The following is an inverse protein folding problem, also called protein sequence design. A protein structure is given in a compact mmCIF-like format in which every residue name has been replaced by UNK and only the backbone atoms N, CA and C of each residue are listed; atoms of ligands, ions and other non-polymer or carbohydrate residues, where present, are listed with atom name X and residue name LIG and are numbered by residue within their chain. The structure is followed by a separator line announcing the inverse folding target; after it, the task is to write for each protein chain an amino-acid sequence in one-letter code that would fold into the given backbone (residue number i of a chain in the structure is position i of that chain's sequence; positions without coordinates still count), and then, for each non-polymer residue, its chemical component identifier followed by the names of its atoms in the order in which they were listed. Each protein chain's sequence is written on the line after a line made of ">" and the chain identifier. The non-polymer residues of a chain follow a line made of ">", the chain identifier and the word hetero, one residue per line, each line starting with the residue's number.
data_IF_213764291632
#
_entry.id   IF_213764291632
#
_cell.length_a   1.000
_cell.length_b   1.000
_cell.length_c   1.000
_cell.angle_alpha   90.00
_cell.angle_beta   90.00
_cell.angle_gamma   90.00
#
_symmetry.space_group_name_H-M   'P 1'
#
loop_
_entity.id
_entity.type
_entity.pdbx_description
1 polymer ?
#
# COMPACT_ATOMS: atom_id res chain seq x y z
N UNK A 1 -9.78 5.02 -23.13
CA UNK A 1 -10.16 5.47 -21.45
C UNK A 1 -8.35 5.68 -21.18
N UNK A 2 -7.41 6.56 -21.64
CA UNK A 2 -6.16 6.45 -21.24
C UNK A 2 -5.99 6.08 -19.63
N UNK A 3 -4.47 5.47 -19.74
CA UNK A 3 -3.87 5.35 -18.32
C UNK A 3 -4.29 6.81 -17.18
N UNK A 4 -3.95 7.65 -17.86
CA UNK A 4 -3.50 9.05 -16.95
C UNK A 4 -5.20 9.56 -16.66
N UNK A 5 -5.86 9.26 -17.69
CA UNK A 5 -7.44 9.50 -17.16
C UNK A 5 -8.14 8.74 -16.51
N UNK A 6 -7.65 6.85 -16.48
CA UNK A 6 -8.10 6.08 -15.36
C UNK A 6 -7.86 6.76 -13.80
N UNK A 7 -6.41 6.68 -14.09
CA UNK A 7 -5.97 7.52 -12.73
C UNK A 7 -6.03 8.71 -12.29
N UNK A 8 -6.55 9.75 -12.99
CA UNK A 8 -7.21 11.11 -12.48
C UNK A 8 -8.65 10.33 -12.06
N UNK A 9 -9.03 9.85 -12.44
CA UNK A 9 -10.75 9.22 -11.90
C UNK A 9 -10.47 8.51 -10.45
N UNK A 10 -9.44 7.93 -10.45
CA UNK A 10 -9.22 6.93 -9.25
C UNK A 10 -8.81 8.18 -8.38
N UNK A 11 -8.14 9.07 -8.46
CA UNK A 11 -7.58 10.71 -7.57
C UNK A 11 -9.08 11.06 -7.08
N UNK A 12 -9.88 11.33 -7.97
CA UNK A 12 -11.25 12.35 -7.82
C UNK A 12 -12.15 11.28 -7.21
N UNK A 13 -12.07 10.02 -7.05
CA UNK A 13 -12.94 9.11 -6.21
C UNK A 13 -12.54 9.16 -4.83
N UNK A 14 -11.47 8.80 -4.66
CA UNK A 14 -10.50 9.12 -3.22
C UNK A 14 -10.68 10.47 -2.84
N UNK A 15 -10.27 11.05 -3.35
CA UNK A 15 -10.18 12.62 -2.77
C UNK A 15 -11.68 12.62 -2.21
N UNK A 16 -12.86 12.42 -2.76
CA UNK A 16 -14.17 12.77 -2.19
C UNK A 16 -14.18 11.76 -0.58
N UNK A 17 -13.81 10.41 -0.83
CA UNK A 17 -13.71 9.12 0.26
C UNK A 17 -12.42 10.10 1.32
N UNK A 18 -11.59 10.62 1.08
CA UNK A 18 -10.80 10.18 2.04
C UNK A 18 -11.19 10.91 3.46
N UNK A 19 -11.61 11.79 3.65
CA UNK A 19 -12.13 12.65 5.24
C UNK A 19 -12.62 11.26 5.97
N UNK A 20 -13.73 10.67 5.63
CA UNK A 20 -14.42 9.60 5.76
C UNK A 20 -13.85 7.82 6.05
N UNK A 21 -13.12 7.61 4.99
CA UNK A 21 -12.46 6.54 4.97
C UNK A 21 -12.45 5.72 5.99
N UNK A 22 -12.31 5.42 7.08
CA UNK A 22 -12.31 4.68 8.01
C UNK A 22 -13.10 4.43 8.32
N UNK A 23 -14.11 5.58 9.12
CA UNK A 23 -15.03 5.88 9.54
C UNK A 23 -16.88 5.17 8.50
N UNK A 24 -16.13 4.57 7.42
CA UNK A 24 -17.38 3.85 7.01
C UNK A 24 -17.26 2.86 6.75
N UNK A 25 -18.32 2.09 7.93
CA UNK A 25 -18.49 1.02 8.30
C UNK A 25 -19.08 0.20 6.64
N UNK A 26 -19.55 0.87 6.29
CA UNK A 26 -20.16 -0.13 5.09
C UNK A 26 -19.79 0.05 3.91
N UNK A 27 -18.75 0.72 3.94
CA UNK A 27 -17.88 1.17 2.70
C UNK A 27 -16.77 0.13 2.44
N UNK A 28 -15.49 0.22 1.99
CA UNK A 28 -14.00 -0.33 1.20
C UNK A 28 -13.85 -0.72 2.29
N UNK A 29 -13.26 0.39 3.14
CA UNK A 29 -12.12 -0.05 3.89
C UNK A 29 -12.88 -1.05 5.05
N UNK A 30 -14.02 -1.03 5.35
CA UNK A 30 -14.13 -2.30 5.97
C UNK A 30 -14.23 -3.25 5.85
N UNK A 31 -14.20 -3.37 4.22
CA UNK A 31 -14.10 -4.99 3.07
C UNK A 31 -12.43 -4.97 3.41
N UNK A 32 -11.50 -4.00 3.31
CA UNK A 32 -10.47 -4.38 3.17
C UNK A 32 -9.63 -4.47 4.54
N UNK A 33 -10.47 -4.36 5.67
CA UNK A 33 -9.87 -4.36 7.16
C UNK A 33 -10.06 -6.15 7.54
N UNK A 34 -10.32 -6.81 6.89
CA UNK A 34 -10.79 -8.37 6.84
C UNK A 34 -9.31 -8.92 6.46
N UNK A 35 -8.68 -8.29 5.44
CA UNK A 35 -7.70 -8.81 5.26
C UNK A 35 -6.33 -8.47 5.63
N UNK A 36 -6.17 -7.80 7.12
CA UNK A 36 -5.02 -7.25 7.94
C UNK A 36 -4.27 -8.71 8.54
N UNK A 37 -5.28 -9.02 9.03
CA UNK A 37 -4.41 -10.42 9.59
C UNK A 37 -4.20 -11.50 8.53
N UNK A 38 -4.74 -11.29 7.74
CA UNK A 38 -3.48 -12.39 6.40
C UNK A 38 -2.58 -11.75 5.92
N UNK A 39 -2.01 -10.35 5.88
CA UNK A 39 -1.45 -9.87 5.16
C UNK A 39 -0.20 -9.22 6.68
N UNK A 40 -0.46 -9.91 8.17
CA UNK A 40 0.40 -9.79 9.23
C UNK A 40 1.30 -10.84 9.18
N UNK A 41 0.17 -12.13 8.91
CA UNK A 41 0.34 -13.07 9.47
C UNK A 41 1.65 -13.80 8.55
N UNK A 42 1.67 -13.22 7.05
CA UNK A 42 2.42 -12.71 6.04
C UNK A 42 4.01 -12.87 6.10
N UNK A 43 3.65 -10.66 6.70
CA UNK A 43 4.49 -9.98 7.23
C UNK A 43 5.75 -10.67 8.00
N UNK A 44 4.92 -11.95 9.47
CA UNK A 44 6.17 -12.27 10.37
C UNK A 44 6.46 -13.00 10.09
N UNK A 45 6.18 -13.85 9.05
CA UNK A 45 7.44 -15.12 8.63
C UNK A 45 8.75 -14.61 8.58
N UNK A 46 9.26 -13.44 8.61
CA UNK A 46 10.64 -13.09 8.06
C UNK A 46 10.36 -11.44 8.95
N UNK A 47 11.72 -10.96 9.51
CA UNK A 47 11.61 -9.83 9.79
C UNK A 47 11.64 -8.82 9.15
N UNK A 48 11.37 -7.44 9.26
CA UNK A 48 11.68 -6.89 8.24
C UNK A 48 12.43 -5.26 8.87
N UNK A 49 12.90 -4.34 8.48
CA UNK A 49 13.33 -2.93 9.21
C UNK A 49 12.64 -1.84 8.33
N UNK A 50 12.56 -1.81 6.93
CA UNK A 50 11.91 -0.39 6.12
C UNK A 50 10.71 -1.20 4.80
N UNK A 51 9.79 -0.78 5.68
CA UNK A 51 8.78 -1.42 5.13
C UNK A 51 7.95 -0.21 4.10
N UNK A 52 7.41 -0.52 2.78
CA UNK A 52 6.20 0.41 2.13
C UNK A 52 5.39 -0.36 1.57
N UNK A 53 4.22 0.83 2.05
CA UNK A 53 2.65 0.27 1.78
C UNK A 53 2.45 1.11 0.64
N UNK A 54 2.28 0.19 -0.78
CA UNK A 54 1.82 0.93 -1.90
C UNK A 54 0.41 0.83 -1.90
N UNK A 55 -0.01 2.11 -2.10
CA UNK A 55 -1.47 2.73 -1.88
C UNK A 55 -2.25 2.28 -0.59
N UNK A 56 -1.07 3.33 0.08
CA UNK A 56 -1.47 3.29 1.21
C UNK A 56 -2.79 3.75 2.44
N UNK A 57 -3.56 4.52 1.43
CA UNK A 57 -4.48 5.48 1.50
C UNK A 57 -4.40 6.23 2.60
N UNK A 58 -5.73 6.48 4.52
CA UNK A 58 -4.91 6.95 5.36
C UNK A 58 -4.61 6.66 6.11
N UNK A 59 -3.88 5.36 6.10
CA UNK A 59 -2.42 4.44 6.74
C UNK A 59 -3.19 3.27 7.54
N UNK A 60 -4.20 2.87 6.91
CA UNK A 60 -4.56 2.21 8.67
C UNK A 60 -3.75 1.14 8.93
N UNK A 61 -2.99 0.23 7.75
CA UNK A 61 -2.11 -0.95 7.83
C UNK A 61 -0.93 -0.18 8.91
N UNK A 62 -0.20 1.05 7.93
CA UNK A 62 1.03 1.25 8.94
C UNK A 62 0.77 1.70 9.94
N UNK A 63 -0.75 2.26 10.22
CA UNK A 63 -1.20 2.69 11.36
C UNK A 63 -0.76 1.59 12.65
N UNK A 64 -1.57 -0.28 12.24
CA UNK A 64 -1.46 -0.63 12.90
C UNK A 64 -0.12 -1.26 12.74
N UNK A 65 0.80 -1.21 12.16
CA UNK A 65 1.71 -2.11 12.24
C UNK A 65 3.28 -1.13 13.39
N UNK A 66 3.22 0.16 12.95
CA UNK A 66 3.48 1.02 14.01
C UNK A 66 3.45 0.55 15.25
N UNK A 67 2.16 0.56 15.61
CA UNK A 67 1.72 -0.02 17.11
C UNK A 67 2.47 -1.20 17.11
N UNK A 68 2.47 -1.86 16.50
CA UNK A 68 2.77 -3.30 17.24
C UNK A 68 4.46 -3.17 16.67
N UNK A 69 5.26 -2.90 16.03
CA UNK A 69 6.63 -2.98 15.78
C UNK A 69 7.03 -1.25 15.57
N UNK A 70 7.48 -0.57 16.48
CA UNK A 70 7.43 0.95 16.73
C UNK A 70 8.72 1.08 15.92
N UNK A 71 10.21 0.21 16.41
CA UNK A 71 11.08 0.64 16.07
C UNK A 71 11.81 0.57 14.24
N UNK A 72 10.70 -0.17 13.43
CA UNK A 72 10.66 0.07 12.81
C UNK A 72 10.82 1.10 11.48
N UNK A 73 10.77 1.18 10.04
CA UNK A 73 10.69 2.44 9.74
C UNK A 73 9.12 2.10 8.62
N UNK A 74 8.47 2.86 8.73
CA UNK A 74 7.36 2.81 7.01
C UNK A 74 7.16 3.93 6.27
N UNK A 75 6.95 3.75 5.23
CA UNK A 75 6.41 4.66 4.68
C UNK A 75 5.51 4.27 3.57
N UNK A 76 4.48 5.44 3.49
CA UNK A 76 3.43 4.65 2.55
C UNK A 76 3.46 5.88 1.37
N UNK A 77 3.01 5.39 0.32
CA UNK A 77 2.62 6.06 -1.22
C UNK A 77 1.33 5.40 -1.57
N UNK A 78 0.55 6.82 -2.07
CA UNK A 78 -0.56 6.85 -2.57
C UNK A 78 -0.66 7.52 -3.83
N UNK A 79 -2.08 7.82 -4.19
CA UNK A 79 -1.26 8.46 -5.34
C UNK A 79 -2.59 9.82 -5.23
N UNK A 80 -3.60 9.71 -4.68
CA UNK A 80 -4.28 10.93 -3.49
C UNK A 80 -3.91 11.55 -2.99
N UNK A 81 -3.58 12.76 -3.08
CA UNK A 81 -2.97 13.68 -2.22
C UNK A 81 -3.62 13.76 -0.53
N UNK A 82 -5.35 13.70 -0.72
CA UNK A 82 -6.08 14.00 -0.07
C UNK A 82 -5.94 12.66 1.18
N UNK A 83 -5.73 11.49 0.89
CA UNK A 83 -5.46 10.43 1.42
C UNK A 83 -4.14 10.35 2.03
N UNK A 84 -3.06 11.17 1.99
CA UNK A 84 -1.46 10.94 2.11
C UNK A 84 -2.00 12.29 3.28
N UNK A 85 -2.58 13.47 2.91
CA UNK A 85 -3.01 14.57 4.09
C UNK A 85 -3.43 13.69 5.27
N UNK A 86 -4.31 12.73 4.95
CA UNK A 86 -5.12 12.23 6.73
C UNK A 86 -3.97 11.16 7.54
N UNK A 87 -3.49 10.80 6.16
CA UNK A 87 -2.04 9.64 6.47
C UNK A 87 -1.30 10.46 7.82
N UNK A 88 -0.81 11.92 7.22
CA UNK A 88 0.42 12.81 7.94
C UNK A 88 -0.69 13.42 9.19
N UNK A 89 -1.81 13.05 9.21
CA UNK A 89 -2.40 14.26 10.46
C UNK A 89 -2.33 12.86 11.45
N UNK A 90 -1.94 11.74 11.60
CA UNK A 90 -1.99 10.58 12.48
C UNK A 90 -0.70 10.32 13.36
N UNK A 91 -0.22 11.47 12.88
CA UNK A 91 1.43 12.07 13.42
C UNK A 91 2.27 10.23 14.26
N UNK A 92 2.22 9.28 13.09
CA UNK A 92 2.79 8.22 13.29
C UNK A 92 4.24 8.53 13.55
N UNK A 93 4.99 7.90 14.44
CA UNK A 93 6.45 8.20 14.33
C UNK A 93 7.02 6.56 13.53
N UNK A 94 8.49 7.56 12.80
CA UNK A 94 8.85 6.50 11.69
C UNK A 94 8.25 6.38 10.92
N UNK A 95 7.08 6.93 10.47
CA UNK A 95 6.51 7.18 9.08
C UNK A 95 6.71 7.94 8.02
N UNK A 96 6.82 7.75 7.26
CA UNK A 96 6.82 8.87 5.77
C UNK A 96 5.96 8.79 4.87
N UNK A 97 5.05 9.40 4.48
CA UNK A 97 3.92 9.44 3.43
C UNK A 97 4.08 10.45 2.06
N UNK A 98 4.12 9.73 1.44
CA UNK A 98 4.11 10.48 0.03
C UNK A 98 3.07 10.34 -1.17
N UNK A 99 3.11 11.43 -1.80
CA UNK A 99 1.70 11.16 -3.32
C UNK A 99 3.11 10.86 -4.12
N UNK A 100 2.53 9.99 -4.48
CA UNK A 100 3.16 9.09 -6.24
C UNK A 100 2.41 8.47 -7.02
N UNK A 101 2.87 7.63 -7.91
CA UNK A 101 2.11 6.42 -8.74
C UNK A 101 3.25 5.65 -8.63
N UNK A 102 1.90 4.64 -8.08
CA UNK A 102 2.68 2.92 -7.47
C UNK A 102 3.36 2.36 -8.59
N UNK A 103 3.02 2.71 -9.91
CA UNK A 103 3.53 2.01 -11.57
C UNK A 103 4.97 2.96 -11.54
N UNK A 104 5.54 3.59 -10.94
CA UNK A 104 6.43 4.55 -10.94
C UNK A 104 7.47 4.64 -9.21
N UNK A 105 7.95 3.82 -8.58
CA UNK A 105 7.96 4.13 -7.52
C UNK A 105 8.94 5.47 -7.16
N UNK A 106 8.63 6.49 -6.45
CA UNK A 106 9.91 8.04 -6.15
C UNK A 106 10.65 7.41 -5.45
N UNK A 107 11.13 6.31 -5.24
CA UNK A 107 12.26 5.74 -4.23
C UNK A 107 13.53 5.28 -5.10
N UNK A 108 14.39 5.52 -4.00
CA UNK A 108 15.37 4.83 -4.77
C UNK A 108 15.82 3.48 -4.89
N UNK A 109 16.64 2.77 -5.30
CA UNK A 109 17.13 1.40 -5.51
C UNK A 109 17.26 0.72 -4.13
N UNK A 110 16.59 -0.37 -3.82
CA UNK A 110 17.03 -1.09 -2.94
C UNK A 110 16.43 -0.69 -1.47
N UNK A 111 15.82 0.15 -1.42
CA UNK A 111 15.22 1.50 -0.42
C UNK A 111 14.17 0.38 0.75
N UNK A 112 13.54 -0.77 -0.03
CA UNK A 112 12.84 -1.81 1.06
C UNK A 112 12.96 -3.26 1.58
N UNK A 113 12.97 -3.55 2.29
CA UNK A 113 12.86 -4.82 2.80
C UNK A 113 11.40 -5.59 2.90
N UNK A 114 10.77 -4.90 2.72
CA UNK A 114 9.22 -5.12 2.59
C UNK A 114 8.50 -4.10 1.87
N UNK A 115 7.29 -5.13 1.27
CA UNK A 115 6.51 -4.04 0.44
C UNK A 115 5.30 -4.74 0.64
N UNK A 116 4.23 -4.30 0.89
CA UNK A 116 2.52 -4.69 0.91
C UNK A 116 1.91 -3.77 -0.03
N UNK A 117 1.08 -4.40 -0.30
CA UNK A 117 0.01 -3.93 -1.41
C UNK A 117 -1.65 -4.59 -1.31
N UNK A 118 -2.51 -3.29 -0.27
CA UNK A 118 -3.71 -4.23 0.21
C UNK A 118 -4.75 -3.71 -0.40
N UNK A 119 -5.13 -4.45 -1.46
CA UNK A 119 -6.61 -3.88 -1.98
C UNK A 119 -6.57 -2.84 -2.71
N UNK A 120 -5.01 -2.89 -3.57
CA UNK A 120 -4.95 -1.35 -4.34
C UNK A 120 -4.43 -1.37 -5.71
N UNK A 121 -4.12 -3.11 -6.39
CA UNK A 121 -3.57 -3.29 -7.43
C UNK A 121 -4.22 -2.88 -8.05
N UNK A 122 -5.67 -3.18 -8.17
CA UNK A 122 -6.76 -3.87 -9.12
C UNK A 122 -6.93 -2.22 -9.73
N UNK A 123 -6.14 -0.93 -9.00
CA UNK A 123 -6.25 0.18 -9.58
C UNK A 123 -5.48 0.22 -10.93
N UNK A 124 -4.50 -0.63 -10.78
CA UNK A 124 -3.31 0.20 -11.67
C UNK A 124 -3.63 -0.55 -12.81
N UNK A 125 -3.59 0.61 -13.81
CA UNK A 125 -3.67 -0.21 -15.42
C UNK A 125 -2.48 -0.33 -15.93
N UNK A 126 -1.48 -0.47 -15.18
CA UNK A 126 -0.23 -1.24 -16.12
C UNK A 126 0.31 -1.81 -14.63
N UNK A 127 -0.30 -3.16 -14.54
CA UNK A 127 0.26 -3.68 -13.48
C UNK A 127 2.05 -4.23 -13.33
N UNK A 128 2.11 -4.31 -15.20
CA UNK A 128 3.83 -4.69 -14.93
C UNK A 128 4.94 -3.52 -14.39
N UNK A 129 4.37 -1.93 -14.60
CA UNK A 129 4.95 -1.38 -13.95
C UNK A 129 5.13 -1.18 -12.62
N UNK A 130 3.92 -1.84 -12.23
CA UNK A 130 4.06 -1.47 -10.44
C UNK A 130 5.39 -2.80 -10.10
N UNK A 131 5.14 -4.27 -10.64
CA UNK A 131 6.06 -4.90 -10.53
C UNK A 131 7.36 -4.71 -10.67
N UNK A 132 7.64 -3.83 -12.10
CA UNK A 132 8.98 -3.34 -12.12
C UNK A 132 9.52 -2.49 -11.02
N UNK A 133 8.94 -1.61 -10.56
CA UNK A 133 9.21 -0.80 -9.62
C UNK A 133 8.99 -1.43 -8.25
N UNK A 134 8.46 -2.72 -8.05
CA UNK A 134 8.85 -3.18 -6.77
C UNK A 134 9.69 -4.09 -6.32
N UNK A 135 10.18 -4.56 -7.98
CA UNK A 135 11.52 -5.28 -7.80
C UNK A 135 12.85 -4.29 -7.62
N UNK A 136 12.82 -3.25 -8.29
CA UNK A 136 13.70 -2.34 -8.25
C UNK A 136 14.09 -1.45 -6.78
N UNK A 137 13.20 -1.13 -6.20
CA UNK A 137 12.96 -0.67 -4.96
C UNK A 137 13.42 -1.96 -3.49
N UNK A 138 13.03 -2.86 -4.20
CA UNK A 138 13.36 -4.08 -2.81
C UNK A 138 14.67 -4.19 -2.62
N UNK A 139 15.53 -4.36 -1.47
CA UNK A 139 16.44 -4.92 -1.32
C UNK A 139 16.64 -6.57 -1.41
N UNK A 140 17.69 -7.19 -1.93
CA UNK A 140 17.89 -8.76 -2.30
C UNK A 140 17.16 -9.37 -0.88
N UNK A 141 16.37 -10.38 -1.45
CA UNK A 141 15.57 -11.03 -0.05
C UNK A 141 14.81 -10.19 0.53
N UNK A 142 14.16 -9.29 -0.26
CA UNK A 142 12.96 -8.62 0.59
C UNK A 142 11.99 -9.16 -0.22
N UNK A 143 10.70 -8.85 0.53
CA UNK A 143 9.42 -9.86 -0.37
C UNK A 143 8.40 -8.49 -0.50
N UNK A 144 7.87 -8.99 -1.46
CA UNK A 144 6.60 -8.36 -1.55
C UNK A 144 5.29 -9.35 -1.16
N UNK A 145 4.02 -8.21 -0.26
CA UNK A 145 3.00 -9.50 -0.22
C UNK A 145 1.74 -8.61 -0.60
N UNK A 146 1.24 -9.09 -1.17
CA UNK A 146 -0.09 -8.12 -2.21
C UNK A 146 -1.22 -9.25 -2.38
N UNK A 147 -2.21 -8.51 -1.02
CA UNK A 147 -3.89 -9.05 -1.28
C UNK A 147 -4.31 -8.58 -1.88
N UNK A 148 -5.38 -9.03 -2.46
CA UNK A 148 -6.30 -8.40 -3.77
C UNK A 148 -7.81 -9.02 -4.12
N UNK A 149 -9.06 -8.76 -4.65
CA UNK A 149 -9.54 -9.46 -5.24
C UNK A 149 -9.50 -9.71 -6.71
N UNK A 150 -9.86 -10.73 -7.39
CA UNK A 150 -10.09 -11.49 -8.63
C UNK A 150 -11.09 -11.16 -8.89
N UNK A 151 -11.43 -10.90 -10.55
CA UNK A 151 -12.31 -11.33 -10.68
C UNK A 151 -13.60 -12.07 -10.67
N UNK A 152 -13.36 -13.08 -9.90
CA UNK A 152 -14.37 -14.22 -9.38
C UNK A 152 -14.57 -13.55 -7.80
N UNK A 153 -14.11 -12.58 -7.54
CA UNK A 153 -13.89 -12.15 -5.91
C UNK A 153 -13.14 -13.02 -4.84
N UNK A 154 -12.20 -13.97 -5.71
CA UNK A 154 -11.37 -14.81 -5.24
C UNK A 154 -9.82 -14.09 -4.46
N UNK A 155 -9.55 -14.37 -3.29
CA UNK A 155 -8.52 -13.24 -3.28
C UNK A 155 -7.33 -13.42 -3.72
N UNK A 156 -5.99 -12.21 -3.88
CA UNK A 156 -5.08 -12.61 -4.59
C UNK A 156 -3.88 -12.71 -3.56
N UNK A 157 -3.04 -13.79 -3.33
CA UNK A 157 -1.53 -13.33 -2.64
C UNK A 157 -0.53 -13.53 -2.89
N UNK A 158 0.11 -12.96 -3.53
CA UNK A 158 0.98 -13.29 -3.57
C UNK A 158 2.37 -12.81 -2.90
N UNK A 159 2.85 -13.61 -3.01
CA UNK A 159 3.99 -13.20 -2.45
C UNK A 159 5.29 -13.46 -2.90
N UNK A 160 5.61 -12.76 -3.43
CA UNK A 160 6.94 -12.85 -4.06
C UNK A 160 7.68 -12.61 -3.38
N UNK A 161 8.46 -12.97 -3.78
CA UNK A 161 9.84 -12.60 -2.90
C UNK A 161 10.82 -12.61 -4.14
N UNK A 162 11.56 -11.30 -3.84
CA UNK A 162 12.31 -11.21 -4.52
C UNK A 162 13.24 -11.52 -4.50
N UNK A 163 13.89 -11.63 -5.00
CA UNK A 163 15.32 -12.60 -4.79
C UNK A 163 16.48 -11.78 -5.91
#
# INVERSE_FOLDING_TARGET
>A
MTDEEYKNMSVKEFTKAAKNYESDHAGIYKMCKKDYPDILEELEKEDFSDLLDAGCGPAPMISLLAEKYPDRHYTGLDLTPAMIEQAKKKNIPNADFVVGDCENFPFEDNAFDAIICSNSFHHYPNPQAFFDSVKRCLRPGGRLVLRDVTSDNKLLXXXXXXR
#
